data_IF_304055889213
#
_entry.id   IF_304055889213
#
_cell.length_a   1.000
_cell.length_b   1.000
_cell.length_c   1.000
_cell.angle_alpha   90.00
_cell.angle_beta   90.00
_cell.angle_gamma   90.00
#
_symmetry.space_group_name_H-M   'P 1'
#
loop_
_entity.id
_entity.type
_entity.pdbx_description
1 polymer ?
#
# COMPACT_ATOMS: atom_id res chain seq x y z
N UNK A 1 2.38 5.49 19.53
CA UNK A 1 1.05 4.80 20.23
C UNK A 1 0.17 5.11 18.64
N UNK A 2 -1.07 3.86 18.87
CA UNK A 2 -2.03 4.26 17.31
C UNK A 2 -3.64 3.99 17.91
N UNK A 3 -4.28 5.70 17.08
CA UNK A 3 -5.42 6.06 18.30
C UNK A 3 -6.26 5.63 17.79
N UNK A 4 -6.52 4.70 16.19
CA UNK A 4 -7.80 4.30 15.72
C UNK A 4 -8.60 3.44 16.18
N UNK A 5 -8.61 2.33 17.56
CA UNK A 5 -9.21 1.90 18.12
C UNK A 5 -10.04 3.24 19.20
N UNK A 6 -9.30 3.90 19.47
CA UNK A 6 -10.05 5.19 19.83
C UNK A 6 -10.98 6.05 18.65
N UNK A 7 -10.34 5.95 17.96
CA UNK A 7 -11.52 7.35 16.85
C UNK A 7 -12.39 6.25 16.49
N UNK A 8 -12.77 4.60 16.68
CA UNK A 8 -13.61 3.79 16.55
C UNK A 8 -14.56 4.10 17.69
N UNK A 9 -14.34 4.34 19.10
CA UNK A 9 -14.90 3.99 19.96
C UNK A 9 -15.69 5.52 20.13
N UNK A 10 -15.02 6.63 20.00
CA UNK A 10 -15.34 8.34 19.87
C UNK A 10 -16.33 8.38 18.66
N UNK A 11 -16.35 7.76 17.65
CA UNK A 11 -17.21 7.37 16.64
C UNK A 11 -18.45 6.35 16.65
N UNK A 12 -18.41 5.67 17.05
CA UNK A 12 -19.58 4.76 18.02
C UNK A 12 -20.70 5.66 19.02
N UNK A 13 -19.76 6.60 19.54
CA UNK A 13 -20.23 7.60 20.72
C UNK A 13 -20.95 9.09 19.92
N UNK A 14 -21.18 8.63 18.69
CA UNK A 14 -21.58 9.34 17.75
C UNK A 14 -20.77 11.18 18.45
N UNK A 15 -19.54 11.23 18.46
CA UNK A 15 -18.93 12.53 18.50
C UNK A 15 -17.96 12.92 17.56
N UNK A 16 -17.79 14.05 17.55
CA UNK A 16 -17.19 15.16 16.71
C UNK A 16 -15.77 14.88 16.23
N UNK A 17 -15.21 14.82 15.21
CA UNK A 17 -14.04 14.76 14.94
C UNK A 17 -12.81 15.84 15.83
N UNK A 18 -13.73 16.98 15.75
CA UNK A 18 -12.85 18.22 16.42
C UNK A 18 -12.94 17.82 18.22
N UNK A 19 -13.74 17.27 18.75
CA UNK A 19 -13.89 16.77 20.54
C UNK A 19 -12.84 15.63 20.21
N UNK A 20 -13.11 14.71 19.78
CA UNK A 20 -11.85 13.73 19.76
C UNK A 20 -10.68 13.71 19.66
N UNK A 21 -10.61 14.57 18.63
CA UNK A 21 -8.98 15.09 18.66
C UNK A 21 -8.44 16.17 19.77
N UNK A 22 -9.36 17.09 20.42
CA UNK A 22 -9.06 18.26 21.83
C UNK A 22 -8.91 16.62 22.58
N UNK A 23 -9.90 15.53 22.96
CA UNK A 23 -9.72 14.59 24.26
C UNK A 23 -8.42 13.98 23.94
N UNK A 24 -8.12 13.32 23.25
CA UNK A 24 -7.17 12.65 22.46
C UNK A 24 -5.54 13.76 22.56
N UNK A 25 -6.18 14.85 22.45
CA UNK A 25 -4.02 15.73 22.84
C UNK A 25 -4.33 16.21 24.09
N UNK A 26 -5.29 16.04 24.77
CA UNK A 26 -5.43 16.38 26.20
C UNK A 26 -5.04 15.30 27.00
N UNK A 27 -5.27 14.15 26.60
CA UNK A 27 -5.51 12.65 27.28
C UNK A 27 -3.76 12.32 27.09
N UNK A 28 -3.06 12.40 25.94
CA UNK A 28 -1.96 11.92 25.42
C UNK A 28 -0.83 13.05 24.70
N UNK A 29 -1.01 14.09 25.22
CA UNK A 29 -0.22 15.37 24.90
C UNK A 29 -0.44 16.17 23.69
N UNK A 30 0.01 17.12 23.33
CA UNK A 30 -0.52 17.97 22.31
C UNK A 30 -0.02 17.43 21.12
N UNK A 31 -0.64 17.77 20.10
CA UNK A 31 -0.44 17.29 18.46
C UNK A 31 0.29 15.86 18.62
N UNK A 32 -0.52 14.99 19.90
CA UNK A 32 -0.92 13.57 19.44
C UNK A 32 -1.70 13.18 18.59
N UNK A 33 -2.59 13.44 18.00
CA UNK A 33 -3.48 13.64 16.77
C UNK A 33 -3.54 15.09 16.03
N UNK A 34 -4.05 14.56 15.29
CA UNK A 34 -4.52 15.68 13.92
C UNK A 34 -6.08 15.22 14.05
N UNK A 35 -7.10 16.96 13.78
CA UNK A 35 -8.24 16.49 12.89
C UNK A 35 -8.38 15.89 11.99
N UNK A 36 -7.31 16.02 10.95
CA UNK A 36 -7.70 15.67 9.41
C UNK A 36 -7.54 14.22 9.50
N UNK A 37 -6.54 13.51 10.30
CA UNK A 37 -6.68 12.44 10.74
C UNK A 37 -7.52 11.46 11.23
N UNK A 38 -8.36 11.94 12.12
CA UNK A 38 -9.67 11.62 12.31
C UNK A 38 -11.10 11.69 11.70
N UNK A 39 -10.56 12.71 10.69
CA UNK A 39 -11.98 12.59 9.38
C UNK A 39 -11.43 11.81 8.41
N UNK A 40 -10.99 11.58 8.50
CA UNK A 40 -10.15 10.31 7.70
C UNK A 40 -10.78 8.62 7.82
N UNK A 41 -10.44 8.74 9.14
CA UNK A 41 -10.72 7.72 10.05
C UNK A 41 -12.38 7.48 9.95
N UNK A 42 -13.03 8.56 10.49
CA UNK A 42 -14.28 8.54 10.49
C UNK A 42 -15.53 8.24 8.91
N UNK A 43 -15.00 9.43 8.50
CA UNK A 43 -15.42 8.87 6.97
C UNK A 43 -15.11 7.31 6.15
N UNK A 44 -13.95 6.52 6.41
CA UNK A 44 -14.01 5.56 6.49
C UNK A 44 -14.89 4.65 7.00
N UNK A 45 -15.10 4.63 8.47
CA UNK A 45 -16.24 4.29 9.32
C UNK A 45 -17.45 4.78 8.63
N UNK A 46 -18.13 5.85 8.16
CA UNK A 46 -19.26 5.80 7.63
C UNK A 46 -19.35 5.15 6.66
N UNK A 47 -18.41 4.88 5.81
CA UNK A 47 -18.69 3.51 4.75
C UNK A 47 -18.60 2.44 5.31
N UNK A 48 -18.51 2.03 6.18
CA UNK A 48 -19.05 0.57 6.85
C UNK A 48 -17.53 -0.36 7.04
N UNK A 49 -16.33 0.68 7.20
CA UNK A 49 -14.96 0.02 6.86
C UNK A 49 -14.20 0.17 7.86
N UNK A 50 -14.61 -0.76 9.26
CA UNK A 50 -13.82 -0.70 10.81
C UNK A 50 -12.31 -1.54 10.71
N UNK A 51 -12.05 -1.44 9.51
CA UNK A 51 -10.65 -2.31 9.26
C UNK A 51 -9.76 -1.70 9.98
N UNK A 52 -9.51 -1.73 11.36
CA UNK A 52 -8.76 -0.85 12.08
C UNK A 52 -7.04 -0.89 11.80
N UNK A 53 -6.49 -2.00 10.96
CA UNK A 53 -5.46 -2.24 10.41
C UNK A 53 -5.29 -0.85 8.99
N UNK A 54 -4.03 -0.86 9.22
CA UNK A 54 -3.55 0.32 8.06
C UNK A 54 -3.68 -0.82 6.72
N UNK A 55 -4.48 -0.60 5.26
CA UNK A 55 -4.65 -1.54 4.26
C UNK A 55 -3.34 -1.35 4.08
N UNK A 56 -2.38 -2.65 4.13
CA UNK A 56 -1.46 -3.04 3.04
C UNK A 56 -1.56 -2.85 1.84
N UNK A 57 -2.26 -2.50 1.23
CA UNK A 57 -2.98 -2.74 0.30
C UNK A 57 -2.04 -2.19 -0.79
N UNK A 58 -0.55 -1.20 -1.07
CA UNK A 58 0.23 -0.94 -1.90
C UNK A 58 1.07 -2.28 -1.86
N UNK A 59 1.46 -2.31 -0.31
CA UNK A 59 2.74 -3.48 -0.60
C UNK A 59 2.57 -4.94 -0.80
N UNK A 60 0.87 -5.50 -0.31
CA UNK A 60 0.35 -6.79 -1.33
C UNK A 60 0.39 -7.14 -2.57
N UNK A 61 -0.52 -5.43 -3.10
CA UNK A 61 -0.41 -5.44 -4.69
C UNK A 61 0.53 -5.53 -5.20
N UNK A 62 1.60 -5.01 -4.70
CA UNK A 62 3.42 -4.78 -5.31
C UNK A 62 3.83 -6.29 -5.40
N UNK A 63 3.59 -7.35 -4.28
CA UNK A 63 4.05 -8.61 -3.96
C UNK A 63 3.48 -9.73 -4.69
N UNK A 64 2.04 -9.54 -4.95
CA UNK A 64 1.69 -10.34 -6.59
C UNK A 64 1.81 -10.03 -7.58
N UNK A 65 2.15 -8.75 -7.65
CA UNK A 65 2.77 -8.06 -9.12
C UNK A 65 4.28 -8.96 -9.45
N UNK A 66 4.77 -9.42 -8.08
CA UNK A 66 6.15 -9.57 -8.07
C UNK A 66 5.98 -11.16 -8.29
N UNK A 67 5.30 -11.44 -7.59
CA UNK A 67 4.95 -13.42 -8.22
C UNK A 67 4.56 -13.62 -9.24
N UNK A 68 3.21 -12.86 -9.91
CA UNK A 68 3.34 -12.66 -11.48
C UNK A 68 4.15 -12.83 -12.50
N UNK A 69 5.33 -11.34 -12.12
CA UNK A 69 6.25 -11.40 -12.72
C UNK A 69 7.25 -12.40 -13.04
N UNK A 70 7.73 -13.19 -11.43
CA UNK A 70 8.68 -14.13 -11.56
C UNK A 70 7.92 -15.22 -12.06
N UNK A 71 6.91 -15.75 -12.34
CA UNK A 71 6.32 -16.74 -12.60
C UNK A 71 6.13 -17.20 -14.15
N UNK A 72 6.34 -15.82 -14.66
CA UNK A 72 6.54 -15.92 -16.19
C UNK A 72 7.73 -15.83 -16.55
N UNK A 73 8.83 -14.67 -16.07
CA UNK A 73 9.90 -15.35 -16.11
C UNK A 73 10.62 -16.41 -16.00
N UNK A 74 10.30 -17.48 -14.75
CA UNK A 74 10.99 -18.92 -15.05
C UNK A 74 9.96 -19.55 -15.75
N UNK A 75 8.78 -19.50 -16.31
CA UNK A 75 8.51 -20.08 -17.27
C UNK A 75 9.33 -19.89 -18.74
N UNK A 76 9.07 -18.44 -18.93
CA UNK A 76 10.22 -18.09 -20.52
C UNK A 76 11.54 -17.10 -20.34
N UNK A 77 12.75 -17.88 -19.66
CA UNK A 77 13.68 -16.60 -19.58
C UNK A 77 14.00 -15.96 -20.98
N UNK A 78 13.69 -16.39 -22.24
CA UNK A 78 14.17 -15.16 -23.53
C UNK A 78 12.41 -13.97 -23.35
N UNK A 79 11.60 -13.73 -22.71
CA UNK A 79 10.76 -12.99 -22.39
C UNK A 79 11.41 -11.72 -22.63
N UNK A 80 10.59 -10.47 -23.16
CA UNK A 80 10.97 -9.01 -23.51
C UNK A 80 10.79 -8.46 -22.38
N UNK A 81 11.40 -7.27 -22.12
CA UNK A 81 10.71 -6.32 -20.99
C UNK A 81 8.98 -5.39 -21.73
N UNK A 82 9.60 -5.54 -22.91
CA UNK A 82 8.29 -5.07 -23.89
C UNK A 82 7.08 -5.98 -23.72
N UNK A 83 7.26 -7.40 -23.66
CA UNK A 83 6.44 -8.34 -23.92
C UNK A 83 6.04 -8.68 -22.71
N UNK A 84 6.31 -9.03 -21.93
CA UNK A 84 6.17 -8.81 -20.08
C UNK A 84 5.06 -7.38 -19.79
N UNK A 85 5.66 -6.00 -20.18
CA UNK A 85 4.60 -4.98 -19.77
C UNK A 85 3.36 -5.00 -20.70
N UNK A 86 3.63 -6.06 -21.64
CA UNK A 86 2.08 -5.90 -22.25
C UNK A 86 1.10 -6.96 -21.78
N UNK A 87 1.90 -8.18 -20.93
CA UNK A 87 1.27 -9.24 -20.59
C UNK A 87 0.46 -8.51 -18.57
N UNK A 88 1.49 -7.53 -18.37
CA UNK A 88 1.02 -7.06 -16.79
C UNK A 88 0.18 -6.43 -16.97
N UNK A 89 0.17 -5.16 -18.13
CA UNK A 89 -0.91 -4.14 -18.05
C UNK A 89 0.39 -2.88 -17.52
N UNK A 90 1.13 -3.11 -17.30
CA UNK A 90 2.10 -2.03 -16.34
C UNK A 90 3.29 -1.30 -17.54
N UNK A 91 3.89 -0.38 -17.21
CA UNK A 91 4.85 0.46 -18.21
C UNK A 91 6.29 -0.56 -17.83
N UNK A 92 6.84 -0.37 -18.89
CA UNK A 92 8.60 -0.99 -19.23
C UNK A 92 9.31 -0.35 -18.06
N UNK A 93 8.77 0.58 -17.44
CA UNK A 93 9.49 0.99 -16.70
C UNK A 93 9.63 0.66 -14.89
N UNK A 94 8.69 0.12 -14.68
CA UNK A 94 7.74 -0.55 -13.61
C UNK A 94 8.28 -1.71 -13.61
N UNK A 95 8.49 -2.68 -14.84
CA UNK A 95 9.02 -3.88 -15.16
C UNK A 95 10.25 -4.04 -14.70
N UNK A 96 10.88 -3.25 -15.22
CA UNK A 96 12.54 -2.70 -14.98
C UNK A 96 12.81 -2.63 -13.67
N UNK A 97 12.38 -2.11 -13.06
CA UNK A 97 12.30 -1.97 -11.67
C UNK A 97 12.25 -3.16 -10.90
N UNK A 98 11.39 -4.10 -11.18
CA UNK A 98 10.73 -4.77 -10.10
C UNK A 98 12.04 -5.98 -10.72
N UNK A 99 12.35 -6.16 -11.86
CA UNK A 99 13.46 -6.79 -12.29
C UNK A 99 14.92 -6.51 -11.93
N UNK A 100 15.09 -5.50 -11.44
CA UNK A 100 16.29 -5.48 -10.73
C UNK A 100 16.02 -5.39 -9.12
N UNK A 101 14.97 -5.08 -8.65
CA UNK A 101 14.65 -5.79 -7.32
C UNK A 101 14.12 -7.21 -7.07
N UNK A 102 14.26 -7.81 -8.08
CA UNK A 102 14.03 -9.37 -7.60
C UNK A 102 15.23 -9.99 -7.88
N UNK A 103 16.73 -9.05 -8.20
CA UNK A 103 17.98 -9.84 -8.11
C UNK A 103 18.46 -10.23 -9.56
N UNK A 104 17.58 -10.41 -10.78
CA UNK A 104 18.50 -11.10 -11.26
C UNK A 104 19.53 -10.45 -12.46
N UNK A 105 20.44 -10.50 -11.46
CA UNK A 105 21.66 -9.55 -11.98
C UNK A 105 22.48 -10.52 -13.22
N UNK A 106 22.15 -11.79 -13.05
CA UNK A 106 23.05 -12.99 -13.99
C UNK A 106 21.90 -13.10 -15.22
N UNK A 107 20.91 -12.55 -15.46
CA UNK A 107 19.41 -12.80 -16.53
C UNK A 107 19.74 -11.62 -17.51
N UNK A 108 19.75 -10.67 -16.80
CA UNK A 108 19.78 -9.55 -17.51
C UNK A 108 20.67 -9.21 -19.12
N UNK A 109 21.97 -9.76 -18.86
CA UNK A 109 23.03 -9.98 -19.99
C UNK A 109 22.65 -11.13 -21.00
N UNK A 110 21.50 -12.14 -21.06
CA UNK A 110 21.45 -13.02 -21.80
C UNK A 110 19.71 -12.13 -23.06
N UNK A 111 19.31 -11.22 -22.08
CA UNK A 111 17.55 -10.62 -22.52
C UNK A 111 18.12 -9.42 -23.48
N UNK A 112 19.31 -8.55 -23.11
CA UNK A 112 19.11 -7.61 -24.55
C UNK A 112 20.22 -8.40 -25.33
N UNK A 113 19.50 -8.63 -26.84
CA UNK A 113 20.29 -8.80 -27.93
C UNK A 113 20.97 -7.54 -28.13
N UNK A 114 22.19 -7.38 -28.98
CA UNK A 114 23.12 -6.78 -29.80
C UNK A 114 22.45 -5.63 -30.48
#
# INVERSE_FOLDING_TARGET
MNFQTIYLYEFKLGQAADKTSRKINKAFGQRSTNKRTIQRWFQKFRNGDISLQRKEGSRRVSILKNEKLKRIVERNLRITVRELAGKLGVSIGTVSNHLKELNMKKKMDSIIPP
#
